data_IF_984809246884
#
_entry.id   IF_984809246884
#
_cell.length_a   1.000
_cell.length_b   1.000
_cell.length_c   1.000
_cell.angle_alpha   90.00
_cell.angle_beta   90.00
_cell.angle_gamma   90.00
#
_symmetry.space_group_name_H-M   'P 1'
#
loop_
_entity.id
_entity.type
_entity.pdbx_description
1 polymer ?
#
# COMPACT_ATOMS: atom_id res chain seq x y z
N UNK A 1 -19.11 -4.01 -15.97
CA UNK A 1 -19.28 -3.66 -14.75
C UNK A 1 -18.29 -2.89 -14.15
N UNK A 2 -17.48 -1.58 -14.77
CA UNK A 2 -16.36 -1.20 -14.38
C UNK A 2 -16.24 0.25 -13.96
N UNK A 3 -17.61 0.72 -14.40
CA UNK A 3 -17.52 1.80 -14.35
C UNK A 3 -18.26 2.91 -12.67
N UNK A 4 -18.87 1.68 -11.58
CA UNK A 4 -19.05 2.05 -10.32
C UNK A 4 -17.38 2.05 -9.43
N UNK A 5 -17.28 1.04 -10.06
CA UNK A 5 -15.69 1.10 -8.72
C UNK A 5 -14.54 2.13 -8.67
N UNK A 6 -14.43 2.93 -9.82
CA UNK A 6 -13.91 4.51 -9.87
C UNK A 6 -14.54 5.27 -9.41
N UNK A 7 -15.89 5.82 -9.54
CA UNK A 7 -16.84 6.68 -8.42
C UNK A 7 -16.89 6.46 -7.37
N UNK A 8 -16.74 5.44 -6.75
CA UNK A 8 -16.35 4.95 -4.87
C UNK A 8 -15.21 5.13 -4.43
N UNK A 9 -14.36 4.53 -5.22
CA UNK A 9 -13.04 4.51 -4.85
C UNK A 9 -12.54 6.56 -4.70
N UNK A 10 -13.58 7.16 -5.80
CA UNK A 10 -12.65 8.86 -5.83
C UNK A 10 -13.94 9.29 -4.72
N UNK A 11 -15.02 9.01 -4.43
CA UNK A 11 -15.88 9.58 -3.15
C UNK A 11 -15.61 9.21 -2.30
N UNK A 12 -14.66 8.09 -1.78
CA UNK A 12 -14.36 7.26 -0.57
C UNK A 12 -13.14 7.93 0.33
N UNK A 13 -12.09 8.05 -0.94
CA UNK A 13 -11.06 8.69 -0.55
C UNK A 13 -11.17 10.44 -0.32
N UNK A 14 -12.02 11.34 -0.58
CA UNK A 14 -12.58 12.55 -0.18
C UNK A 14 -12.98 12.62 0.72
N UNK A 15 -14.02 11.76 1.42
CA UNK A 15 -14.55 11.55 2.71
C UNK A 15 -14.50 11.43 3.86
N UNK A 16 -13.32 10.60 3.85
CA UNK A 16 -12.58 10.10 4.80
C UNK A 16 -10.86 9.96 4.88
N UNK A 17 -10.15 10.65 4.69
CA UNK A 17 -9.09 10.69 5.05
C UNK A 17 -7.89 9.29 5.02
N UNK A 18 -8.02 8.46 3.76
CA UNK A 18 -7.70 7.64 3.24
C UNK A 18 -6.61 6.36 4.30
N UNK A 19 -7.17 6.05 5.30
CA UNK A 19 -6.82 4.72 6.49
C UNK A 19 -7.89 3.84 6.02
N UNK A 20 -7.57 3.00 5.30
CA UNK A 20 -8.20 1.36 5.20
C UNK A 20 -7.40 0.26 6.12
N UNK A 21 -7.76 1.15 7.51
CA UNK A 21 -7.24 0.49 8.58
C UNK A 21 -8.72 -1.24 9.08
N UNK A 22 -7.55 -1.86 9.58
CA UNK A 22 -8.69 -3.40 10.08
C UNK A 22 -10.08 -3.32 10.46
N UNK A 23 -9.59 -2.40 11.74
CA UNK A 23 -10.42 -1.63 12.17
C UNK A 23 -12.07 -1.22 12.11
N UNK A 24 -11.98 -0.47 10.80
CA UNK A 24 -12.39 0.71 10.10
C UNK A 24 -13.60 -0.38 9.49
N UNK A 25 -13.00 -1.51 9.00
CA UNK A 25 -13.37 -2.89 8.45
C UNK A 25 -14.35 -3.62 8.94
N UNK A 26 -13.66 -3.84 10.43
CA UNK A 26 -14.15 -4.71 11.20
C UNK A 26 -15.75 -3.85 11.97
N UNK A 27 -15.46 -2.55 11.68
CA UNK A 27 -16.42 -2.09 12.81
C UNK A 27 -17.58 -1.27 11.56
N UNK A 28 -17.33 -1.29 10.27
CA UNK A 28 -18.09 -1.25 9.36
C UNK A 28 -19.03 -2.72 9.26
N UNK A 29 -18.40 -3.69 8.98
CA UNK A 29 -18.83 -5.02 8.62
C UNK A 29 -20.07 -5.35 9.89
N UNK A 30 -19.39 -4.82 11.48
CA UNK A 30 -20.56 -5.13 12.10
C UNK A 30 -21.63 -4.13 12.64
N UNK A 31 -21.34 -3.22 11.77
CA UNK A 31 -22.58 -2.02 12.04
C UNK A 31 -23.52 -2.36 10.68
N UNK A 32 -23.17 -3.36 9.72
CA UNK A 32 -23.91 -3.40 8.65
C UNK A 32 -24.99 -4.76 8.60
N UNK A 33 -24.27 -5.50 9.63
CA UNK A 33 -24.81 -6.91 9.99
C UNK A 33 -25.70 -6.36 11.10
N UNK A 34 -25.63 -5.35 11.77
CA UNK A 34 -26.58 -5.06 13.06
C UNK A 34 -27.52 -4.61 12.45
N UNK A 35 -27.45 -3.24 11.70
CA UNK A 35 -28.94 -2.73 10.77
C UNK A 35 -29.45 -4.08 10.12
N UNK A 36 -28.80 -5.14 9.27
CA UNK A 36 -29.41 -6.00 8.25
C UNK A 36 -30.50 -6.78 9.42
N UNK A 37 -29.87 -7.04 10.44
CA UNK A 37 -30.63 -8.37 11.52
C UNK A 37 -31.89 -7.26 12.35
N UNK A 38 -31.62 -5.60 12.36
CA UNK A 38 -32.73 -4.89 12.90
C UNK A 38 -33.94 -4.76 11.81
N UNK A 39 -33.44 -4.71 10.53
CA UNK A 39 -34.42 -4.59 9.15
C UNK A 39 -35.08 -5.50 8.96
N UNK A 40 -34.35 -6.82 8.95
CA UNK A 40 -34.62 -7.76 8.30
C UNK A 40 -35.72 -9.07 9.40
N UNK A 41 -35.67 -8.58 10.60
CA UNK A 41 -36.40 -9.37 11.43
C UNK A 41 -35.91 -10.81 11.98
N UNK A 42 -35.09 -11.58 10.98
CA UNK A 42 -34.83 -12.67 11.02
C UNK A 42 -33.74 -13.27 12.63
N UNK A 43 -34.86 -13.56 13.31
CA UNK A 43 -34.42 -14.17 14.50
C UNK A 43 -35.61 -14.35 16.14
N UNK A 44 -36.65 -13.42 15.82
CA UNK A 44 -37.19 -13.84 16.74
C UNK A 44 -37.15 -12.81 18.18
N UNK A 45 -37.79 -12.72 19.41
CA UNK A 45 -37.87 -11.68 20.71
C UNK A 45 -36.36 -11.27 20.49
N UNK A 46 -34.88 -12.29 21.31
CA UNK A 46 -34.08 -11.18 21.30
C UNK A 46 -33.27 -10.72 20.14
N UNK A 47 -33.78 -9.82 19.78
CA UNK A 47 -33.66 -8.79 18.45
C UNK A 47 -31.70 -8.38 19.40
N UNK A 48 -31.33 -8.35 20.33
CA UNK A 48 -29.49 -7.80 20.82
C UNK A 48 -28.90 -8.93 20.91
N UNK A 49 -28.77 -9.87 21.41
CA UNK A 49 -28.77 -11.54 21.14
C UNK A 49 -28.31 -12.24 19.35
N UNK A 50 -28.83 -11.65 19.03
CA UNK A 50 -29.28 -11.98 17.00
C UNK A 50 -28.34 -10.90 16.21
N UNK A 51 -28.42 -9.47 17.01
CA UNK A 51 -27.91 -8.84 15.84
C UNK A 51 -26.60 -8.82 16.33
N UNK A 52 -25.56 -9.02 17.69
CA UNK A 52 -24.50 -9.52 17.80
C UNK A 52 -23.72 -10.64 17.43
N UNK A 53 -24.67 -11.49 17.50
CA UNK A 53 -24.36 -12.88 16.42
C UNK A 53 -23.95 -12.77 14.83
N UNK A 54 -25.03 -11.56 14.22
CA UNK A 54 -25.12 -11.74 12.88
C UNK A 54 -23.97 -10.58 12.62
N UNK A 55 -23.86 -9.17 13.71
CA UNK A 55 -23.18 -8.55 13.02
C UNK A 55 -21.26 -9.12 13.36
N UNK A 56 -21.10 -9.99 14.47
CA UNK A 56 -19.93 -10.38 14.57
C UNK A 56 -18.91 -11.63 13.36
N UNK A 57 -20.60 -12.61 12.79
CA UNK A 57 -20.46 -12.71 11.37
C UNK A 57 -20.08 -12.49 10.06
N UNK A 58 -20.78 -11.20 9.80
CA UNK A 58 -20.20 -10.30 9.00
C UNK A 58 -18.96 -10.10 9.13
N UNK A 59 -18.89 -9.60 10.69
CA UNK A 59 -17.46 -8.79 10.73
C UNK A 59 -16.06 -9.96 10.63
N UNK A 60 -16.53 -11.10 11.34
CA UNK A 60 -15.42 -12.34 10.48
C UNK A 60 -15.26 -12.48 9.40
N UNK A 61 -16.19 -12.48 8.83
CA UNK A 61 -16.13 -12.74 6.79
C UNK A 61 -15.80 -11.48 6.47
N UNK A 62 -16.08 -10.09 6.58
CA UNK A 62 -15.15 -9.14 6.03
C UNK A 62 -14.09 -8.95 5.95
N UNK A 63 -13.14 -9.25 7.69
CA UNK A 63 -12.37 -9.47 8.26
C UNK A 63 -11.27 -10.39 7.53
N UNK A 64 -11.69 -11.51 7.86
CA UNK A 64 -11.33 -13.00 6.67
C UNK A 64 -10.80 -12.26 5.30
N UNK A 65 -11.70 -12.03 4.61
CA UNK A 65 -11.44 -11.55 2.81
C UNK A 65 -10.54 -10.43 2.81
N UNK A 66 -10.84 -9.34 4.25
CA UNK A 66 -9.76 -7.83 4.08
C UNK A 66 -8.19 -8.34 4.33
N UNK A 67 -7.69 -9.65 4.94
CA UNK A 67 -6.45 -10.28 5.53
C UNK A 67 -6.31 -10.96 3.97
N UNK A 68 -6.87 -11.91 3.37
CA UNK A 68 -6.99 -12.53 2.61
C UNK A 68 -6.46 -11.41 1.15
N UNK A 69 -7.17 -10.61 1.42
CA UNK A 69 -7.27 -9.08 -0.03
C UNK A 69 -5.52 -8.49 0.16
N UNK A 70 -5.57 -8.21 1.24
CA UNK A 70 -3.76 -7.64 1.85
C UNK A 70 -2.91 -8.85 1.68
N UNK A 71 -2.92 -10.13 1.62
CA UNK A 71 -1.80 -10.95 1.45
C UNK A 71 -1.68 -11.29 0.07
N UNK A 72 -2.93 -10.97 -0.63
CA UNK A 72 -2.91 -11.34 -2.34
C UNK A 72 -2.60 -10.18 -3.11
N UNK A 73 -2.72 -8.49 -2.24
CA UNK A 73 -2.45 -7.75 -2.98
C UNK A 73 -0.80 -7.70 -3.09
N UNK A 74 -0.22 -7.95 -4.60
CA UNK A 74 1.31 -7.46 -4.87
C UNK A 74 1.15 -5.94 -4.06
N UNK A 75 2.97 -5.91 -3.25
CA UNK A 75 3.16 -4.08 -3.08
C UNK A 75 2.90 -3.62 -4.18
N UNK A 76 2.62 -2.66 -4.47
CA UNK A 76 2.24 -1.71 -5.77
C UNK A 76 3.26 -1.27 -6.28
N UNK A 77 2.99 -1.77 -7.94
CA UNK A 77 4.06 -2.47 -8.41
C UNK A 77 5.03 -1.34 -8.66
N UNK A 78 6.26 -1.15 -8.30
CA UNK A 78 7.04 -0.15 -8.09
C UNK A 78 8.09 0.10 -9.71
N UNK A 79 7.08 0.37 -10.37
CA UNK A 79 6.99 0.54 -12.00
C UNK A 79 8.80 1.29 -12.29
N UNK A 80 8.79 2.21 -11.86
CA UNK A 80 9.48 3.66 -11.24
C UNK A 80 10.55 3.41 -11.01
N UNK A 81 10.74 2.39 -10.31
CA UNK A 81 12.13 1.66 -9.31
C UNK A 81 12.59 0.49 -9.76
N UNK A 82 12.61 -0.06 -10.79
CA UNK A 82 12.55 -1.44 -11.05
C UNK A 82 14.69 -1.27 -11.39
N UNK A 83 14.94 -0.70 -12.11
CA UNK A 83 16.18 0.03 -12.32
C UNK A 83 17.50 0.05 -10.84
N UNK A 84 16.43 0.79 -10.33
CA UNK A 84 17.01 1.55 -9.45
C UNK A 84 17.25 0.57 -8.22
N UNK A 85 16.54 -0.41 -8.04
CA UNK A 85 16.19 -1.67 -7.20
C UNK A 85 17.66 -2.38 -7.83
N UNK A 86 17.23 -2.80 -9.13
CA UNK A 86 18.20 -3.95 -9.47
C UNK A 86 20.16 -3.49 -8.90
N UNK A 87 19.90 -2.18 -9.07
CA UNK A 87 21.39 -1.18 -8.72
C UNK A 87 21.78 -1.73 -7.35
N UNK A 88 20.64 -1.41 -6.66
CA UNK A 88 21.18 -1.23 -5.22
C UNK A 88 21.20 -2.74 -4.68
N UNK A 89 20.20 -3.40 -5.37
CA UNK A 89 20.55 -5.22 -5.79
C UNK A 89 21.90 -5.91 -5.70
N UNK A 90 22.46 -5.28 -7.06
CA UNK A 90 23.93 -5.73 -7.48
C UNK A 90 24.99 -5.22 -6.84
N UNK A 91 24.97 -3.71 -5.84
CA UNK A 91 26.06 -3.20 -5.15
C UNK A 91 25.62 -3.61 -3.67
N UNK A 92 24.84 -4.61 -3.01
CA UNK A 92 24.47 -5.11 -1.94
C UNK A 92 24.12 -4.49 -0.65
N UNK A 93 23.03 -3.23 -1.45
CA UNK A 93 22.52 -1.99 -1.06
C UNK A 93 20.79 -1.93 -0.85
N UNK A 94 20.05 -3.07 -0.87
CA UNK A 94 18.52 -3.56 -0.65
C UNK A 94 18.41 -2.85 0.31
N UNK A 95 18.97 -2.93 1.45
CA UNK A 95 18.44 -1.85 2.73
C UNK A 95 18.19 -0.40 2.32
N UNK A 96 18.05 0.14 1.54
CA UNK A 96 18.28 1.51 1.13
C UNK A 96 16.92 1.51 0.05
N UNK A 97 16.91 0.39 -0.70
CA UNK A 97 14.99 0.47 -1.20
C UNK A 97 14.08 1.45 -0.80
N UNK A 98 13.63 1.57 0.21
CA UNK A 98 12.67 2.15 1.26
C UNK A 98 13.26 3.62 1.35
N UNK A 99 14.68 4.24 1.10
CA UNK A 99 15.12 5.51 1.05
C UNK A 99 14.69 5.94 -0.39
N UNK A 100 15.31 5.35 -1.50
CA UNK A 100 15.18 5.80 -2.63
C UNK A 100 13.63 6.04 -2.79
N UNK A 101 12.75 5.18 -2.33
CA UNK A 101 11.01 5.32 -2.44
C UNK A 101 10.22 7.09 -2.02
N UNK A 102 11.51 7.07 -0.67
CA UNK A 102 11.13 7.87 0.13
C UNK A 102 11.49 9.50 -0.36
N UNK A 103 12.63 9.44 -1.00
CA UNK A 103 13.37 10.28 -1.31
C UNK A 103 12.73 10.48 -3.56
N UNK A 104 12.07 9.80 -3.45
CA UNK A 104 11.56 9.67 -4.93
C UNK A 104 12.54 9.19 -5.85
N UNK A 105 13.42 8.66 -5.74
CA UNK A 105 14.15 8.52 -6.73
C UNK A 105 13.94 7.45 -7.75
N UNK A 106 13.51 7.54 -8.65
CA UNK A 106 13.24 6.82 -9.73
C UNK A 106 13.93 6.31 -10.86
N UNK A 107 13.64 5.50 -11.69
CA UNK A 107 14.40 4.77 -12.93
C UNK A 107 14.97 6.13 -14.10
N UNK A 108 14.27 7.13 -13.93
CA UNK A 108 14.22 8.43 -14.55
C UNK A 108 15.20 9.18 -13.71
N UNK A 109 15.47 9.21 -13.14
CA UNK A 109 16.11 9.95 -11.76
C UNK A 109 17.27 9.79 -11.80
N UNK A 110 17.39 8.49 -11.74
CA UNK A 110 18.58 7.64 -12.02
C UNK A 110 20.14 8.81 -12.64
N UNK A 111 20.06 8.45 -13.30
CA UNK A 111 20.69 9.25 -14.56
C UNK A 111 21.81 10.38 -13.83
N UNK A 112 20.58 10.94 -13.36
CA UNK A 112 20.60 12.58 -12.32
C UNK A 112 21.22 13.05 -11.15
N UNK A 113 21.04 11.80 -10.57
CA UNK A 113 22.04 11.37 -9.16
C UNK A 113 23.19 11.80 -9.09
N UNK A 114 23.19 12.68 -7.53
CA UNK A 114 24.45 13.36 -7.26
C UNK A 114 24.49 13.25 -5.50
N UNK A 115 26.37 14.03 -5.06
CA UNK A 115 25.87 13.43 -3.67
C UNK A 115 24.76 14.43 -2.76
N UNK A 116 24.15 14.93 -2.91
CA UNK A 116 23.27 15.59 -2.47
C UNK A 116 22.14 15.13 -2.59
N UNK A 117 21.44 14.59 -3.71
CA UNK A 117 20.46 13.77 -3.42
C UNK A 117 20.17 12.63 -3.02
N UNK A 118 21.53 12.15 -2.81
CA UNK A 118 21.70 10.91 -2.16
C UNK A 118 21.65 10.90 -0.82
N UNK A 119 22.33 12.28 -0.08
CA UNK A 119 22.54 12.57 1.35
C UNK A 119 20.56 13.29 1.57
N UNK A 120 19.94 13.87 1.18
CA UNK A 120 18.35 13.76 1.11
C UNK A 120 17.71 12.89 1.11
N UNK A 121 18.25 11.97 0.25
CA UNK A 121 17.76 9.97 0.41
C UNK A 121 17.91 9.59 2.26
N UNK A 122 18.85 10.07 2.98
CA UNK A 122 19.31 9.74 4.20
C UNK A 122 20.43 8.61 3.94
N UNK A 123 21.13 8.41 2.62
CA UNK A 123 22.36 7.77 2.09
C UNK A 123 23.91 8.41 2.90
N UNK A 124 24.06 7.41 3.66
CA UNK A 124 25.41 7.28 4.16
C UNK A 124 26.75 7.90 3.25
N UNK A 125 27.82 8.38 3.66
CA UNK A 125 28.66 8.60 2.33
C UNK A 125 29.43 7.41 1.46
N UNK A 126 30.04 6.23 2.28
CA UNK A 126 30.30 5.13 2.11
C UNK A 126 29.26 4.32 0.52
N UNK A 127 28.05 3.99 0.96
CA UNK A 127 27.37 3.56 -0.40
C UNK A 127 27.15 4.54 -0.96
N UNK A 128 26.87 5.75 -1.37
CA UNK A 128 26.52 6.94 -2.05
C UNK A 128 27.82 6.72 -3.33
N UNK A 129 28.83 6.60 -2.88
CA UNK A 129 30.29 6.80 -3.28
C UNK A 129 30.28 5.02 -4.35
N UNK A 130 29.62 4.26 -3.96
CA UNK A 130 29.22 3.23 -4.88
C UNK A 130 28.24 3.53 -5.79
N UNK A 131 27.29 3.97 -5.68
CA UNK A 131 26.24 4.35 -6.16
C UNK A 131 26.28 5.31 -7.56
N UNK A 132 27.25 6.12 -7.15
CA UNK A 132 27.42 7.32 -8.18
C UNK A 132 28.75 6.97 -8.98
N UNK A 133 29.62 5.81 -8.63
CA UNK A 133 30.28 5.25 -9.82
C UNK A 133 29.61 4.19 -10.41
N UNK A 134 28.65 3.56 -9.53
CA UNK A 134 28.18 2.08 -10.45
C UNK A 134 27.07 2.93 -11.88
N UNK A 135 26.48 4.58 -11.49
CA UNK A 135 25.56 5.14 -12.62
C UNK A 135 26.48 5.81 -13.52
N UNK A 136 27.58 6.26 -13.23
CA UNK A 136 28.88 6.87 -13.97
C UNK A 136 29.41 5.67 -15.18
N UNK A 137 29.64 4.37 -14.81
CA UNK A 137 29.88 3.28 -15.36
C UNK A 137 28.66 2.64 -16.47
N UNK A 138 27.43 3.01 -16.21
CA UNK A 138 26.75 2.34 -16.88
C UNK A 138 25.81 3.37 -17.67
N UNK A 139 26.48 4.09 -18.61
CA UNK A 139 25.62 5.17 -19.35
C UNK A 139 23.87 4.82 -19.70
N UNK A 140 23.83 3.27 -20.24
CA UNK A 140 22.60 2.68 -20.21
C UNK A 140 21.25 3.48 -19.41
N UNK A 141 21.82 3.25 -18.11
CA UNK A 141 20.76 3.99 -17.20
C UNK A 141 20.52 5.36 -17.71
N UNK A 142 21.37 6.12 -18.69
CA UNK A 142 21.10 7.59 -18.94
C UNK A 142 20.02 8.06 -19.89
N UNK A 143 19.44 6.79 -20.53
CA UNK A 143 18.42 7.04 -21.75
C UNK A 143 17.57 6.75 -21.73
N UNK A 144 16.80 6.47 -20.38
CA UNK A 144 15.24 6.20 -19.99
C UNK A 144 14.64 7.48 -19.73
#
# INVERSE_FOLDING_TARGET
MTGVNSGLACAMRRARGGVEDLQTSVVSGFGSGALFSLVSGVGGPDRFSNAVMTGALFALIQGGMHKLGKAAQPPPNDIFYINGKMMLHNLGLDRYEKNFKKGLLTDSTLPLLNDSALQDAKIPPGPRLLILDYVKRNPQLRMG
#
